data_IF_615537538711
#
_entry.id   IF_615537538711
#
_cell.length_a   1.000
_cell.length_b   1.000
_cell.length_c   1.000
_cell.angle_alpha   90.00
_cell.angle_beta   90.00
_cell.angle_gamma   90.00
#
_symmetry.space_group_name_H-M   'P 1'
#
loop_
_entity.id
_entity.type
_entity.pdbx_description
1 polymer ?
#
# COMPACT_ATOMS: atom_id res chain seq x y z
N UNK A 1 -3.91 -78.22 52.38
CA UNK A 1 -5.42 -77.98 51.54
C UNK A 1 -4.22 -76.13 51.56
N UNK A 2 -3.79 -76.08 50.49
CA UNK A 2 -2.77 -74.85 49.89
C UNK A 2 -4.02 -74.12 49.30
N UNK A 3 -3.80 -72.95 50.17
CA UNK A 3 -4.26 -71.25 49.20
C UNK A 3 -3.65 -70.99 48.40
N UNK A 4 -3.43 -70.84 47.03
CA UNK A 4 -2.95 -70.05 46.50
C UNK A 4 -3.46 -68.76 46.01
N UNK A 5 -2.39 -67.74 46.49
CA UNK A 5 -2.53 -66.32 46.41
C UNK A 5 -2.55 -65.70 45.22
N UNK A 6 -3.95 -65.20 44.55
CA UNK A 6 -3.60 -64.43 42.94
C UNK A 6 -3.19 -63.11 43.24
N UNK A 7 -2.18 -62.54 43.17
CA UNK A 7 -1.91 -60.98 42.60
C UNK A 7 -2.41 -60.51 41.30
N UNK A 8 -3.17 -59.29 41.89
CA UNK A 8 -3.24 -58.42 40.87
C UNK A 8 -2.36 -57.35 40.89
N UNK A 9 -2.06 -57.44 39.31
CA UNK A 9 -1.38 -56.36 38.66
C UNK A 9 -2.38 -55.06 38.35
N UNK A 10 -2.48 -53.86 38.74
CA UNK A 10 -2.85 -53.22 38.31
C UNK A 10 -2.24 -52.49 37.56
N UNK A 11 -2.61 -52.38 36.22
CA UNK A 11 -1.47 -51.70 34.95
C UNK A 11 -1.81 -50.63 34.98
N UNK A 12 -1.36 -49.43 35.53
CA UNK A 12 -1.56 -47.73 35.34
C UNK A 12 -0.88 -47.31 34.34
N UNK A 13 -2.07 -47.45 33.55
CA UNK A 13 -2.01 -46.31 32.14
C UNK A 13 -1.30 -45.19 32.51
N UNK A 14 -0.85 -44.46 32.49
CA UNK A 14 -0.17 -43.42 31.92
C UNK A 14 -0.58 -42.77 30.71
N UNK A 15 -1.56 -42.00 30.67
CA UNK A 15 -1.57 -41.36 29.27
C UNK A 15 -0.61 -40.22 29.14
N UNK A 16 -0.14 -39.70 28.83
CA UNK A 16 0.83 -38.76 28.55
C UNK A 16 0.01 -38.28 27.44
N UNK A 17 -0.87 -36.85 27.92
CA UNK A 17 -0.94 -36.10 26.76
C UNK A 17 0.15 -35.46 26.57
N UNK A 18 1.02 -35.79 25.35
CA UNK A 18 1.64 -34.59 24.90
C UNK A 18 0.98 -34.11 24.10
N UNK A 19 0.38 -32.67 24.38
CA UNK A 19 0.17 -31.15 23.70
C UNK A 19 1.43 -31.09 22.80
N UNK A 20 0.98 -31.54 21.74
CA UNK A 20 1.82 -31.26 20.29
C UNK A 20 1.02 -29.78 20.42
N UNK A 21 1.32 -28.33 20.79
CA UNK A 21 1.33 -27.25 19.99
C UNK A 21 1.87 -27.57 18.85
N UNK A 22 0.92 -28.18 17.55
CA UNK A 22 0.20 -27.53 16.29
C UNK A 22 0.48 -26.12 15.95
N UNK A 23 2.46 -25.83 15.61
CA UNK A 23 2.62 -24.47 15.04
C UNK A 23 1.46 -24.82 13.84
N UNK A 24 0.45 -24.04 13.92
CA UNK A 24 -0.57 -24.55 13.15
C UNK A 24 0.09 -23.54 11.86
N UNK A 25 0.24 -24.32 10.75
CA UNK A 25 0.78 -23.38 9.58
C UNK A 25 -0.20 -22.66 8.98
N UNK A 26 0.16 -21.25 8.04
CA UNK A 26 -0.79 -20.68 7.45
C UNK A 26 -1.25 -21.47 6.57
N UNK A 27 -2.50 -21.59 6.37
CA UNK A 27 -3.07 -22.30 5.26
C UNK A 27 -2.41 -22.25 4.01
N UNK A 28 -1.86 -23.31 3.52
CA UNK A 28 -0.99 -23.48 2.40
C UNK A 28 -1.58 -22.88 0.70
N UNK A 29 -1.58 -22.22 0.85
CA UNK A 29 -2.14 -21.52 -1.00
C UNK A 29 -1.60 -21.56 -1.71
N UNK A 30 -1.97 -22.44 -2.83
CA UNK A 30 -0.81 -22.01 -3.90
C UNK A 30 -1.28 -21.59 -4.63
N UNK A 31 -0.02 -21.34 -5.53
CA UNK A 31 0.26 -19.70 -6.48
C UNK A 31 -0.83 -19.68 -7.32
N UNK A 32 -1.80 -20.24 -7.92
CA UNK A 32 -2.76 -20.37 -8.59
C UNK A 32 -3.67 -19.17 -7.86
N UNK A 33 -4.32 -19.97 -6.15
CA UNK A 33 -4.46 -19.46 -5.28
C UNK A 33 -4.57 -18.43 -4.93
N UNK A 34 -3.33 -17.71 -4.93
CA UNK A 34 -2.73 -16.56 -4.62
C UNK A 34 -3.31 -15.64 -5.78
N UNK A 35 -2.45 -15.69 -7.37
CA UNK A 35 -2.77 -15.35 -8.39
C UNK A 35 -4.05 -14.45 -8.16
N UNK A 36 -5.58 -15.76 -8.24
CA UNK A 36 -6.93 -15.83 -8.30
C UNK A 36 -7.34 -14.55 -6.94
N UNK A 37 -6.70 -14.54 -5.99
CA UNK A 37 -7.33 -14.07 -4.77
C UNK A 37 -6.55 -11.99 -4.83
N UNK A 38 -5.18 -12.24 -5.64
CA UNK A 38 -4.76 -10.93 -5.79
C UNK A 38 -5.26 -10.40 -6.77
N UNK A 39 -5.50 -10.93 -8.00
CA UNK A 39 -6.19 -10.31 -9.42
C UNK A 39 -6.75 -9.21 -9.19
N UNK A 40 -7.38 -9.10 -8.43
CA UNK A 40 -8.25 -7.63 -8.40
C UNK A 40 -7.49 -6.47 -8.34
N UNK A 41 -6.82 -7.29 -7.65
CA UNK A 41 -5.58 -5.99 -6.95
C UNK A 41 -4.52 -5.87 -7.86
N UNK A 42 -3.99 -6.47 -8.63
CA UNK A 42 -3.12 -6.90 -9.48
C UNK A 42 -3.68 -6.09 -11.06
N UNK A 43 -5.16 -6.19 -11.40
CA UNK A 43 -5.49 -5.16 -12.26
C UNK A 43 -6.13 -3.89 -11.96
N UNK A 44 -6.18 -3.38 -10.61
CA UNK A 44 -6.28 -2.47 -10.30
C UNK A 44 -5.40 -1.21 -10.88
N UNK A 45 -4.08 -1.48 -10.37
CA UNK A 45 -2.51 -0.29 -10.32
C UNK A 45 -2.82 0.39 -10.06
N UNK A 46 -3.64 1.28 -9.50
CA UNK A 46 -3.92 2.72 -9.23
C UNK A 46 -4.94 3.05 -8.01
N UNK A 47 -4.11 3.28 -6.40
CA UNK A 47 -4.59 3.08 -4.85
C UNK A 47 -4.41 4.10 -4.65
N UNK A 48 -5.26 4.66 -3.83
CA UNK A 48 -5.36 6.21 -2.71
C UNK A 48 -4.77 5.67 -1.29
N UNK A 49 -3.45 6.32 -0.73
CA UNK A 49 -3.49 6.21 0.58
C UNK A 49 -3.64 6.92 1.41
N UNK A 50 -3.74 7.45 2.32
CA UNK A 50 -4.32 8.35 3.57
C UNK A 50 -3.40 8.04 4.60
N UNK A 51 -2.77 9.47 4.30
CA UNK A 51 -2.23 9.47 6.09
C UNK A 51 -3.07 10.65 7.14
N UNK A 52 -3.47 10.37 8.21
CA UNK A 52 -4.41 11.24 8.71
C UNK A 52 -4.42 11.14 9.70
N UNK A 53 -4.08 12.08 11.14
CA UNK A 53 -4.49 11.73 12.82
C UNK A 53 -4.16 13.13 13.61
N UNK A 54 -3.32 13.38 14.48
CA UNK A 54 -3.32 14.16 15.36
C UNK A 54 -2.35 15.33 14.47
N UNK A 55 -1.63 14.69 14.06
CA UNK A 55 0.21 14.94 13.31
C UNK A 55 -1.05 16.45 12.32
N UNK A 56 -2.26 16.14 11.39
CA UNK A 56 -2.26 17.17 10.82
C UNK A 56 -2.12 18.68 11.59
N UNK A 57 -2.67 18.45 13.15
CA UNK A 57 -3.16 19.84 13.72
C UNK A 57 -1.94 20.71 14.00
N UNK A 58 -0.39 20.35 14.14
CA UNK A 58 0.80 21.13 13.69
C UNK A 58 1.19 20.87 12.64
N UNK A 59 0.70 20.83 11.55
CA UNK A 59 0.75 20.75 10.08
C UNK A 59 2.49 20.92 9.58
N UNK A 60 2.98 20.02 9.85
CA UNK A 60 4.83 20.11 10.08
C UNK A 60 5.28 18.72 9.45
N UNK A 61 4.19 18.04 9.02
CA UNK A 61 4.88 16.28 8.95
C UNK A 61 3.94 15.02 9.89
N UNK A 62 4.06 14.24 9.07
CA UNK A 62 3.46 12.88 10.27
C UNK A 62 4.43 12.54 11.73
N UNK A 63 5.38 12.90 11.47
CA UNK A 63 6.35 12.54 12.37
C UNK A 63 7.21 14.04 13.34
N UNK A 64 6.06 14.99 13.35
CA UNK A 64 6.26 15.86 14.14
C UNK A 64 7.04 15.61 15.43
N UNK A 65 6.09 14.47 16.27
CA UNK A 65 6.57 14.46 17.19
C UNK A 65 7.62 13.34 17.73
N UNK A 66 7.97 12.56 16.51
CA UNK A 66 9.54 12.24 16.38
C UNK A 66 10.73 13.73 16.02
N UNK A 67 10.35 14.18 15.19
CA UNK A 67 11.15 15.40 15.14
C UNK A 67 11.91 16.46 16.07
N UNK A 68 10.32 16.45 16.62
CA UNK A 68 10.52 17.68 17.72
C UNK A 68 10.58 17.33 19.09
N UNK A 69 10.66 15.74 19.10
CA UNK A 69 11.31 14.73 20.43
C UNK A 69 9.97 15.10 21.69
N UNK A 70 8.73 15.44 21.06
CA UNK A 70 7.68 15.71 21.99
C UNK A 70 7.65 14.51 22.83
N UNK A 71 7.23 14.78 24.11
CA UNK A 71 6.90 13.86 24.99
C UNK A 71 5.12 13.66 25.04
N UNK A 72 4.40 12.71 25.72
CA UNK A 72 2.96 13.00 25.79
C UNK A 72 2.40 13.78 26.37
N UNK A 73 2.85 14.52 27.27
CA UNK A 73 1.73 15.31 28.12
C UNK A 73 2.26 16.72 27.12
N UNK A 74 3.02 17.06 25.75
CA UNK A 74 3.46 17.86 25.13
C UNK A 74 2.72 17.49 24.07
N UNK A 75 2.27 16.35 23.47
CA UNK A 75 1.46 16.45 21.99
C UNK A 75 0.05 16.38 22.65
N UNK A 76 -0.57 16.00 24.25
CA UNK A 76 -2.15 15.71 24.54
C UNK A 76 -2.70 16.91 24.14
N UNK A 77 -1.98 18.18 23.82
CA UNK A 77 -2.83 19.65 23.18
C UNK A 77 -3.38 19.32 21.98
N UNK A 78 -2.85 18.39 20.99
CA UNK A 78 -3.22 17.95 19.34
C UNK A 78 -4.82 16.98 19.83
N UNK A 79 -4.50 16.11 20.99
CA UNK A 79 -5.66 15.08 21.25
C UNK A 79 -7.03 15.85 21.70
N UNK A 80 -6.58 16.91 22.69
CA UNK A 80 -7.57 18.04 23.26
C UNK A 80 -8.25 18.73 22.11
N UNK A 81 -8.12 19.24 21.03
CA UNK A 81 -8.25 20.03 19.90
C UNK A 81 -8.42 19.45 18.60
N UNK A 82 -8.46 18.02 18.50
CA UNK A 82 -9.21 17.20 17.24
C UNK A 82 -10.58 17.48 17.36
N UNK A 83 -10.71 17.93 16.06
CA UNK A 83 -11.74 18.27 16.18
C UNK A 83 -12.32 18.56 14.52
N UNK A 84 -12.04 17.48 13.63
CA UNK A 84 -12.10 17.53 12.13
C UNK A 84 -13.71 17.99 11.28
N UNK A 85 -13.96 19.38 11.92
CA UNK A 85 -15.61 19.94 11.88
C UNK A 85 -15.58 19.59 10.33
N UNK A 86 -15.31 19.68 9.23
CA UNK A 86 -15.19 19.51 7.71
C UNK A 86 -15.05 18.20 7.35
N UNK A 87 -14.98 17.04 7.98
CA UNK A 87 -14.59 15.43 7.74
C UNK A 87 -15.98 15.26 6.64
N UNK A 88 -15.86 14.75 5.50
CA UNK A 88 -16.57 14.16 4.51
C UNK A 88 -15.78 13.35 3.75
N UNK A 89 -15.96 11.89 4.32
CA UNK A 89 -15.31 11.07 3.58
C UNK A 89 -16.18 10.50 1.87
N UNK A 90 -17.30 10.93 2.27
CA UNK A 90 -18.00 10.58 0.90
C UNK A 90 -17.22 11.76 -0.52
N UNK A 91 -16.90 12.89 -0.19
CA UNK A 91 -15.90 14.16 -0.57
C UNK A 91 -14.61 12.73 -0.96
N UNK A 92 -13.99 12.64 -0.21
CA UNK A 92 -13.09 11.90 -0.22
C UNK A 92 -13.18 10.74 -1.53
N UNK A 93 -14.36 9.90 -1.26
CA UNK A 93 -14.36 8.99 -1.67
C UNK A 93 -14.70 9.18 -3.48
N UNK A 94 -15.44 10.18 -3.57
CA UNK A 94 -16.08 10.77 -4.97
C UNK A 94 -14.43 11.08 -5.82
N UNK A 95 -13.72 11.99 -5.10
CA UNK A 95 -12.20 12.40 -5.28
C UNK A 95 -11.05 11.53 -5.69
N UNK A 96 -11.40 9.63 -4.91
CA UNK A 96 -9.91 8.85 -5.61
C UNK A 96 -10.95 8.19 -6.30
N UNK A 97 -12.25 8.20 -6.39
CA UNK A 97 -12.85 7.56 -7.90
C UNK A 97 -12.81 8.19 -9.03
N UNK A 98 -12.64 9.69 -8.83
CA UNK A 98 -12.29 10.28 -10.15
C UNK A 98 -11.45 10.59 -10.39
N UNK A 99 -10.32 10.68 -9.47
CA UNK A 99 -9.02 10.30 -10.07
C UNK A 99 -8.61 9.19 -11.14
N UNK A 100 -9.48 8.26 -11.00
CA UNK A 100 -8.61 6.68 -11.50
C UNK A 100 -8.53 5.38 -10.25
N UNK A 101 -8.86 5.75 -9.12
CA UNK A 101 -8.63 5.30 -8.13
C UNK A 101 -9.32 3.86 -8.08
N UNK A 102 -8.73 2.57 -7.38
CA UNK A 102 -10.20 1.58 -7.64
C UNK A 102 -9.76 0.93 -5.99
N UNK A 103 -8.85 1.23 -5.28
CA UNK A 103 -8.72 0.92 -3.70
C UNK A 103 -8.04 2.18 -2.97
N UNK A 104 -8.36 1.99 -1.49
CA UNK A 104 -7.73 2.85 -0.63
C UNK A 104 -7.15 2.06 0.67
N UNK A 105 -5.91 3.03 1.36
CA UNK A 105 -5.43 2.58 2.53
C UNK A 105 -5.82 3.60 3.40
N UNK A 106 -6.35 3.74 4.29
CA UNK A 106 -6.14 4.87 5.71
C UNK A 106 -5.18 4.49 7.04
N UNK A 107 -4.44 5.07 7.05
CA UNK A 107 -3.90 5.12 8.49
C UNK A 107 -5.18 4.92 9.83
N UNK A 108 -5.30 3.81 10.01
CA UNK A 108 -6.12 3.47 11.05
C UNK A 108 -5.48 3.84 12.71
N UNK A 109 -4.64 3.44 12.70
CA UNK A 109 -3.23 4.02 13.76
C UNK A 109 -2.06 4.32 12.79
N UNK A 110 -2.05 5.53 13.22
CA UNK A 110 0.02 6.13 12.77
C UNK A 110 0.60 5.37 14.02
N UNK A 111 2.10 5.96 14.04
CA UNK A 111 3.08 5.92 15.13
C UNK A 111 2.73 6.70 16.21
N UNK A 112 2.34 7.72 16.33
CA UNK A 112 1.70 8.13 17.36
C UNK A 112 0.88 7.79 19.01
N UNK A 113 0.51 6.62 18.08
CA UNK A 113 -0.71 5.84 18.75
C UNK A 113 -2.35 5.67 18.99
N UNK A 114 -2.37 7.20 18.03
CA UNK A 114 -4.00 7.63 18.08
C UNK A 114 -4.62 6.72 17.33
N UNK A 115 -5.65 6.45 17.39
CA UNK A 115 -6.37 5.33 16.85
C UNK A 115 -7.73 6.42 16.08
N UNK A 116 -8.42 6.14 15.09
CA UNK A 116 -8.86 6.70 14.05
C UNK A 116 -10.24 6.47 14.51
N UNK A 117 -10.57 4.96 15.28
CA UNK A 117 -11.83 4.34 15.28
C UNK A 117 -11.74 3.84 16.80
N UNK A 118 -13.32 3.67 17.12
CA UNK A 118 -13.64 3.22 18.66
C UNK A 118 -13.28 2.39 19.03
N UNK A 119 -11.76 1.83 18.87
CA UNK A 119 -11.19 0.99 19.91
C UNK A 119 -11.45 0.18 20.88
N UNK A 120 -11.54 -0.39 21.90
CA UNK A 120 -11.94 -0.41 23.34
C UNK A 120 -10.71 -0.78 23.77
N UNK A 121 -9.50 -1.04 23.42
CA UNK A 121 -8.46 -1.16 24.37
C UNK A 121 -7.53 -0.08 24.29
N UNK A 122 -8.17 1.50 23.93
CA UNK A 122 -7.19 2.48 24.49
C UNK A 122 -8.45 3.54 24.59
N UNK A 123 -8.10 4.48 25.64
CA UNK A 123 -8.39 5.64 25.48
C UNK A 123 -8.23 6.87 23.90
N UNK A 124 -7.49 6.35 24.04
CA UNK A 124 -6.38 7.65 23.15
C UNK A 124 -7.20 7.41 21.44
N UNK A 125 -8.18 7.89 21.42
CA UNK A 125 -9.14 7.65 20.07
C UNK A 125 -10.01 8.75 19.76
N UNK A 126 -10.58 8.79 18.34
CA UNK A 126 -11.07 9.64 18.06
C UNK A 126 -12.66 10.29 18.54
N UNK A 127 -13.35 8.89 18.85
CA UNK A 127 -14.43 9.32 20.24
C UNK A 127 -14.32 10.15 21.36
N UNK A 128 -13.19 9.78 21.49
CA UNK A 128 -12.70 10.43 23.09
C UNK A 128 -11.92 12.23 23.10
N UNK A 129 -12.12 12.26 21.56
CA UNK A 129 -11.75 13.85 21.05
C UNK A 129 -13.33 14.92 20.97
N UNK A 130 -12.85 16.31 20.89
CA UNK A 130 -13.90 16.95 20.45
C UNK A 130 -14.66 16.84 19.33
N UNK A 131 -14.36 15.52 17.89
CA UNK A 131 -15.24 15.30 17.22
C UNK A 131 -16.23 14.13 17.70
N UNK A 132 -15.58 13.08 18.51
CA UNK A 132 -16.81 12.21 19.23
C UNK A 132 -17.29 11.30 18.35
N UNK A 133 -16.13 10.52 17.11
CA UNK A 133 -17.10 9.50 16.51
C UNK A 133 -16.28 8.92 16.05
N UNK A 134 -16.35 7.77 15.80
CA UNK A 134 -15.43 6.81 14.52
C UNK A 134 -15.30 7.24 13.41
N UNK A 135 -14.39 7.82 13.29
CA UNK A 135 -13.81 8.33 11.56
C UNK A 135 -13.87 7.16 10.85
N UNK A 136 -13.54 5.48 11.33
CA UNK A 136 -12.99 4.92 10.18
C UNK A 136 -14.35 3.74 9.77
N UNK A 137 -15.53 4.10 10.23
CA UNK A 137 -16.85 3.74 10.22
C UNK A 137 -17.13 4.18 8.97
N UNK A 138 -17.66 6.07 9.42
CA UNK A 138 -18.23 6.38 7.75
C UNK A 138 -17.30 6.36 6.81
N UNK A 139 -16.04 6.58 6.53
CA UNK A 139 -14.66 5.99 5.71
C UNK A 139 -15.08 4.83 5.29
N UNK A 140 -15.07 3.88 5.59
CA UNK A 140 -15.35 2.17 4.88
C UNK A 140 -16.86 2.10 3.99
N UNK A 141 -17.67 3.09 5.01
CA UNK A 141 -19.28 2.83 4.31
C UNK A 141 -19.36 3.94 2.80
N UNK A 142 -18.26 5.22 2.98
CA UNK A 142 -18.27 6.07 2.06
C UNK A 142 -17.28 5.87 0.74
N UNK A 143 -16.38 4.92 0.82
CA UNK A 143 -15.74 4.35 -0.12
C UNK A 143 -16.20 3.08 -0.87
N UNK A 144 -16.90 2.09 -0.11
CA UNK A 144 -17.60 0.93 -0.77
C UNK A 144 -19.13 1.60 -1.48
N UNK A 145 -19.87 2.26 -0.68
CA UNK A 145 -20.80 3.17 -2.22
C UNK A 145 -20.08 3.82 -3.32
N UNK A 146 -18.81 3.94 -3.00
CA UNK A 146 -18.20 4.34 -4.55
C UNK A 146 -17.73 2.92 -5.53
N UNK A 147 -17.64 2.01 -4.58
CA UNK A 147 -17.25 1.47 -5.37
C UNK A 147 -15.61 0.68 -5.26
N UNK A 148 -15.01 1.17 -4.36
CA UNK A 148 -13.51 1.17 -4.12
C UNK A 148 -13.51 0.22 -3.05
N UNK A 149 -12.22 -0.65 -3.23
CA UNK A 149 -11.74 -1.49 -1.99
C UNK A 149 -11.22 -1.23 -1.34
N UNK A 150 -11.36 -1.34 0.18
CA UNK A 150 -10.99 -0.87 1.53
C UNK A 150 -10.15 -1.69 2.11
N UNK A 151 -8.74 -0.48 2.22
CA UNK A 151 -7.43 -1.57 3.41
C UNK A 151 -7.59 -0.37 4.53
N UNK A 152 -6.61 -1.12 5.51
CA UNK A 152 -6.41 -0.13 6.73
C UNK A 152 -4.76 -0.28 6.77
N UNK A 153 -4.47 0.45 7.03
CA UNK A 153 -2.86 1.06 7.81
C UNK A 153 -2.87 0.51 9.06
N UNK A 154 -1.97 -0.06 9.66
CA UNK A 154 -1.78 -0.07 11.08
C UNK A 154 -0.08 -0.30 11.46
N UNK A 155 0.57 1.08 11.98
CA UNK A 155 1.28 1.11 12.86
C UNK A 155 1.44 -0.14 13.83
N UNK A 156 2.83 -1.01 13.50
CA UNK A 156 3.62 -1.64 14.60
C UNK A 156 4.24 -0.80 15.71
N UNK A 157 4.60 0.05 15.44
CA UNK A 157 5.28 1.13 16.72
C UNK A 157 4.44 1.84 16.97
N UNK A 158 4.28 2.48 18.07
CA UNK A 158 3.44 2.81 19.16
C UNK A 158 3.89 3.94 20.34
N UNK A 159 4.26 5.45 19.82
CA UNK A 159 4.96 6.25 20.66
C UNK A 159 4.24 6.76 22.22
N UNK A 160 2.92 6.46 21.97
CA UNK A 160 1.57 6.76 23.48
C UNK A 160 1.23 5.92 24.33
N UNK A 161 1.92 4.05 23.84
CA UNK A 161 1.21 2.84 24.69
C UNK A 161 2.18 2.89 25.68
N UNK A 162 2.17 2.45 27.15
CA UNK A 162 2.70 2.50 28.15
C UNK A 162 4.09 1.22 28.33
N UNK A 163 3.07 0.35 27.66
CA UNK A 163 4.15 -1.27 27.40
C UNK A 163 4.85 -1.32 26.21
N UNK A 164 4.73 -0.24 25.09
CA UNK A 164 5.63 0.51 24.20
C UNK A 164 6.90 0.07 24.81
N UNK A 165 7.97 -0.57 24.38
CA UNK A 165 9.20 -0.08 24.40
C UNK A 165 10.06 0.90 23.73
N UNK A 166 10.97 1.71 24.33
CA UNK A 166 11.37 2.67 23.78
C UNK A 166 12.68 2.57 23.22
N UNK A 167 12.89 2.62 21.85
CA UNK A 167 13.46 1.81 20.99
C UNK A 167 13.93 3.58 19.85
N UNK A 168 15.36 2.98 18.93
CA UNK A 168 16.19 3.89 18.00
C UNK A 168 15.19 5.12 17.30
N UNK A 169 13.69 4.82 17.38
CA UNK A 169 12.81 5.77 16.48
C UNK A 169 11.71 6.50 17.55
N UNK A 170 11.85 5.95 18.84
CA UNK A 170 10.87 6.47 19.85
C UNK A 170 11.39 8.29 19.61
N UNK A 171 10.37 9.17 19.79
CA UNK A 171 10.47 10.08 20.70
C UNK A 171 11.23 11.04 21.54
N UNK A 172 11.23 9.93 22.37
CA UNK A 172 12.56 9.77 23.57
C UNK A 172 13.31 8.73 23.21
N UNK A 173 13.75 8.49 22.59
CA UNK A 173 14.88 7.61 22.33
C UNK A 173 16.21 8.26 22.76
N UNK A 174 17.40 7.21 23.29
CA UNK A 174 18.61 7.61 23.80
C UNK A 174 19.58 7.37 22.86
N UNK A 175 20.94 7.85 23.51
CA UNK A 175 22.10 7.18 22.40
C UNK A 175 22.81 6.00 23.39
N UNK A 176 22.64 6.32 24.48
CA UNK A 176 23.14 4.95 25.78
C UNK A 176 22.28 3.83 25.55
N UNK A 177 22.96 2.44 25.99
CA UNK A 177 22.08 0.82 26.25
C UNK A 177 21.50 1.14 27.70
N UNK A 178 22.38 2.01 28.77
CA UNK A 178 21.81 2.46 30.10
C UNK A 178 20.87 2.98 30.22
N UNK A 179 20.73 3.88 29.03
CA UNK A 179 19.45 5.10 29.34
C UNK A 179 18.43 3.96 28.72
N UNK A 180 18.38 3.14 27.63
CA UNK A 180 17.07 2.31 26.76
C UNK A 180 16.80 1.36 28.06
N UNK A 181 17.63 0.66 28.86
CA UNK A 181 17.63 -0.29 30.27
C UNK A 181 16.67 0.12 30.83
N UNK A 182 17.03 1.57 31.70
CA UNK A 182 15.91 2.38 32.28
C UNK A 182 15.15 2.71 32.08
N UNK A 183 14.63 3.46 30.95
CA UNK A 183 13.47 3.70 30.39
C UNK A 183 12.56 2.91 30.20
N UNK A 184 12.90 1.71 30.04
CA UNK A 184 12.33 0.79 29.62
C UNK A 184 11.79 -0.99 30.72
N UNK A 185 12.32 -0.41 32.01
CA UNK A 185 12.36 -0.66 32.91
C UNK A 185 10.65 -0.84 33.69
N UNK A 186 9.89 -1.70 33.93
CA UNK A 186 8.17 -2.23 33.79
C UNK A 186 7.83 -1.82 32.71
N UNK A 187 8.08 -1.79 31.45
CA UNK A 187 6.96 -1.63 30.42
C UNK A 187 7.14 -3.51 29.57
N UNK A 188 6.08 -3.99 29.25
CA UNK A 188 5.93 -5.43 28.71
C UNK A 188 5.66 -5.14 27.45
N UNK A 189 6.16 -5.65 27.03
CA UNK A 189 6.14 -5.96 25.51
C UNK A 189 4.83 -7.21 25.16
N UNK A 190 4.91 -7.97 25.86
CA UNK A 190 3.75 -9.00 25.91
C UNK A 190 2.11 -8.36 26.23
N UNK A 191 2.24 -7.41 26.85
CA UNK A 191 0.57 -6.49 26.55
C UNK A 191 0.59 -5.75 25.29
N UNK A 192 1.91 -4.88 25.33
CA UNK A 192 1.50 -4.81 23.87
C UNK A 192 1.59 -5.54 22.49
N UNK A 193 1.89 -6.60 22.66
CA UNK A 193 1.49 -7.62 21.59
C UNK A 193 -0.15 -8.19 21.72
N UNK A 194 -0.68 -7.97 23.07
CA UNK A 194 -1.82 -8.62 22.90
C UNK A 194 -2.71 -7.39 22.56
N UNK A 195 -2.28 -6.14 22.71
CA UNK A 195 -2.67 -5.52 22.09
C UNK A 195 -2.73 -4.37 20.99
N UNK A 196 -1.82 -5.10 19.97
CA UNK A 196 -2.07 -5.13 18.66
C UNK A 196 -2.76 -5.83 17.71
N UNK A 197 -2.95 -7.27 18.55
CA UNK A 197 -3.55 -7.93 18.38
C UNK A 197 -5.13 -7.55 18.52
N UNK A 198 -5.55 -6.94 19.91
CA UNK A 198 -7.23 -7.03 19.70
C UNK A 198 -7.39 -5.88 18.92
N UNK A 199 -6.81 -5.13 18.51
CA UNK A 199 -7.03 -3.84 17.70
C UNK A 199 -6.99 -4.36 16.35
N UNK A 200 -6.23 -5.00 15.77
CA UNK A 200 -5.95 -5.48 14.44
C UNK A 200 -7.74 -6.07 14.21
N UNK A 201 -7.84 -7.04 15.41
CA UNK A 201 -9.30 -8.06 15.20
C UNK A 201 -10.30 -7.44 15.24
N UNK A 202 -9.96 -6.22 15.99
CA UNK A 202 -11.47 -4.83 15.61
C UNK A 202 -11.47 -4.66 14.12
N UNK A 203 -10.75 -4.28 13.61
CA UNK A 203 -10.30 -3.44 12.37
C UNK A 203 -10.78 -4.56 11.53
N UNK A 204 -10.49 -6.00 11.29
CA UNK A 204 -11.18 -6.88 10.71
C UNK A 204 -12.01 -7.43 10.81
N UNK A 205 -13.09 -6.82 11.87
CA UNK A 205 -14.46 -7.58 12.62
C UNK A 205 -15.36 -6.59 12.54
N UNK A 206 -15.29 -5.62 12.95
CA UNK A 206 -16.33 -4.23 13.01
C UNK A 206 -16.69 -3.78 11.90
N UNK A 207 -16.09 -3.78 10.78
CA UNK A 207 -16.30 -2.95 9.74
C UNK A 207 -16.13 -3.15 8.36
N UNK A 208 -17.10 -5.01 7.86
CA UNK A 208 -17.25 -5.83 7.39
C UNK A 208 -16.04 -6.25 6.19
N UNK A 209 -15.96 -6.23 5.21
CA UNK A 209 -14.85 -7.10 4.07
C UNK A 209 -13.77 -5.87 4.37
N UNK A 210 -12.52 -6.33 4.56
CA UNK A 210 -11.23 -5.67 4.48
C UNK A 210 -10.55 -6.27 3.23
N UNK A 211 -9.91 -5.66 2.10
CA UNK A 211 -9.82 -6.19 1.10
C UNK A 211 -7.94 -6.05 1.54
N UNK A 212 -7.69 -4.76 2.28
CA UNK A 212 -5.70 -4.70 2.26
C UNK A 212 -5.95 -4.43 3.59
N UNK A 213 -5.17 -4.82 4.70
CA UNK A 213 -3.95 -4.39 6.01
C UNK A 213 -2.68 -4.00 5.23
N UNK A 214 -1.84 -3.01 5.56
CA UNK A 214 -0.91 -2.32 5.59
C UNK A 214 -0.22 -2.65 6.71
N UNK A 215 0.66 -3.15 7.38
CA UNK A 215 1.46 -3.02 8.58
C UNK A 215 2.61 -2.17 8.37
N UNK A 216 2.96 -1.97 9.49
CA UNK A 216 4.33 -0.70 9.10
C UNK A 216 5.21 -0.91 10.44
N UNK A 217 6.15 -0.97 10.00
CA UNK A 217 7.88 -0.14 10.72
C UNK A 217 8.15 -1.53 11.65
N UNK A 218 8.71 -2.36 10.94
CA UNK A 218 9.70 -3.60 11.37
C UNK A 218 10.94 -3.10 10.93
N UNK A 219 11.60 -3.03 12.30
CA UNK A 219 13.21 -3.01 11.66
C UNK A 219 14.37 -3.49 12.93
N UNK A 220 14.33 -4.95 12.59
CA UNK A 220 15.38 -5.36 13.59
C UNK A 220 16.86 -4.76 13.50
N UNK A 221 17.36 -5.66 14.62
CA UNK A 221 18.60 -5.33 15.41
C UNK A 221 19.20 -4.56 16.19
N UNK A 222 20.35 -3.77 16.27
CA UNK A 222 20.18 -2.68 17.97
C UNK A 222 19.32 -2.08 18.04
N UNK A 223 18.54 -2.12 18.91
CA UNK A 223 17.51 -0.78 19.85
C UNK A 223 16.27 -0.49 18.69
N UNK A 224 16.26 -2.03 18.06
CA UNK A 224 15.35 -1.94 16.66
C UNK A 224 13.96 -3.06 17.45
N UNK A 225 13.24 -3.31 16.64
CA UNK A 225 12.03 -4.61 16.87
C UNK A 225 12.13 -4.97 15.21
N UNK A 226 11.85 -6.68 15.31
CA UNK A 226 11.23 -7.50 14.17
C UNK A 226 10.35 -8.53 14.72
N UNK A 227 10.09 -9.15 13.77
CA UNK A 227 8.91 -10.52 13.96
C UNK A 227 8.29 -10.49 15.14
N UNK A 228 9.50 -11.20 16.10
CA UNK A 228 9.44 -11.73 17.41
C UNK A 228 8.64 -10.83 18.00
N UNK A 229 9.32 -9.62 17.87
CA UNK A 229 8.93 -8.13 19.18
C UNK A 229 7.53 -8.03 18.58
N UNK A 230 6.81 -8.41 17.74
CA UNK A 230 5.21 -8.00 17.38
C UNK A 230 4.78 -9.22 17.22
N UNK A 231 4.85 -10.87 17.24
CA UNK A 231 4.05 -12.47 17.11
C UNK A 231 3.78 -12.07 16.02
N UNK A 232 4.72 -11.75 14.36
CA UNK A 232 4.37 -11.25 13.68
C UNK A 232 3.38 -12.63 12.98
N UNK A 233 3.95 -13.95 12.90
CA UNK A 233 3.32 -14.80 12.62
C UNK A 233 2.39 -15.23 12.99
N UNK A 234 1.77 -15.21 14.34
CA UNK A 234 0.44 -15.07 15.05
C UNK A 234 -1.05 -14.19 14.60
N UNK A 235 -0.15 -12.80 14.31
CA UNK A 235 -0.76 -11.70 13.95
C UNK A 235 -1.12 -11.90 12.32
N UNK A 236 -0.61 -12.10 11.77
CA UNK A 236 -0.66 -12.30 10.15
C UNK A 236 -1.85 -13.33 10.19
N UNK A 237 -1.49 -14.82 10.87
CA UNK A 237 -2.36 -15.91 11.09
C UNK A 237 -3.60 -15.56 11.15
N UNK A 238 -4.40 -14.61 12.28
CA UNK A 238 -5.14 -13.79 13.02
C UNK A 238 -6.01 -13.24 11.81
N UNK A 239 -5.30 -12.47 11.24
CA UNK A 239 -5.26 -11.51 10.17
C UNK A 239 -6.22 -12.44 8.72
N UNK A 240 -5.32 -13.25 8.37
CA UNK A 240 -5.93 -14.12 7.67
C UNK A 240 -6.71 -15.02 7.79
N UNK A 241 -7.20 -15.79 9.32
CA UNK A 241 -8.58 -16.21 9.47
C UNK A 241 -9.62 -15.49 9.92
N UNK A 242 -9.89 -14.38 9.96
CA UNK A 242 -10.80 -13.34 9.88
C UNK A 242 -11.40 -12.70 8.69
N UNK A 243 -9.78 -12.61 7.60
CA UNK A 243 -10.49 -12.11 6.55
C UNK A 243 -9.68 -13.18 5.41
N UNK A 244 -10.15 -14.31 4.91
CA UNK A 244 -8.88 -15.11 4.06
C UNK A 244 -9.07 -14.52 2.70
N UNK A 245 -9.42 -13.38 2.02
CA UNK A 245 -9.26 -12.67 0.75
C UNK A 245 -8.61 -11.27 0.92
N UNK A 246 -7.73 -11.35 2.25
CA UNK A 246 -6.58 -10.31 2.49
C UNK A 246 -5.89 -9.92 1.92
N UNK A 247 -5.06 -8.97 1.56
CA UNK A 247 -4.14 -8.97 1.06
C UNK A 247 -2.99 -8.24 2.09
N UNK A 248 -1.77 -8.49 2.52
CA UNK A 248 -0.67 -8.17 3.24
C UNK A 248 0.24 -7.90 2.65
N UNK A 249 1.21 -6.63 3.10
CA UNK A 249 2.72 -6.23 2.96
C UNK A 249 3.33 -6.91 2.96
N UNK A 250 4.69 -6.62 2.79
CA UNK A 250 6.24 -7.14 3.78
C UNK A 250 6.40 -6.82 4.63
N UNK A 251 6.05 -5.52 5.17
CA UNK A 251 6.49 -4.99 6.64
C UNK A 251 6.17 -5.70 8.13
N UNK A 252 5.71 -6.91 7.66
CA UNK A 252 5.91 -8.06 9.12
C UNK A 252 7.18 -8.22 9.67
N UNK A 253 8.19 -8.36 8.85
CA UNK A 253 9.28 -9.18 8.67
C UNK A 253 9.35 -10.66 9.06
N UNK A 254 8.47 -10.71 7.96
CA UNK A 254 8.19 -12.14 7.54
C UNK A 254 8.49 -12.11 6.22
N UNK A 255 10.11 -12.41 5.64
CA UNK A 255 10.09 -12.34 4.13
C UNK A 255 10.44 -13.98 3.89
N UNK A 256 11.27 -14.13 4.97
CA UNK A 256 12.08 -15.95 4.80
C UNK A 256 10.83 -16.72 5.53
N UNK A 257 9.25 -16.50 5.56
CA UNK A 257 8.10 -17.19 6.10
C UNK A 257 7.26 -17.15 4.78
N UNK A 258 7.34 -18.66 4.37
CA UNK A 258 6.65 -19.31 3.18
C UNK A 258 4.92 -18.54 3.35
N UNK A 259 4.23 -17.81 2.49
CA UNK A 259 2.90 -17.04 3.11
C UNK A 259 3.20 -15.93 3.79
N UNK A 260 4.74 -15.54 4.38
CA UNK A 260 4.59 -14.15 5.17
C UNK A 260 3.54 -13.02 4.43
N UNK A 261 4.12 -13.00 3.58
CA UNK A 261 3.86 -11.68 2.52
C UNK A 261 2.52 -11.39 1.31
N UNK A 262 2.38 -11.00 0.44
CA UNK A 262 1.64 -11.15 -0.62
C UNK A 262 2.46 -10.15 -1.96
N UNK A 263 2.79 -9.04 -1.56
CA UNK A 263 3.79 -8.19 -2.28
C UNK A 263 4.90 -6.90 -1.18
N UNK A 264 5.40 -6.78 -1.92
CA UNK A 264 6.76 -5.72 -1.43
C UNK A 264 6.34 -4.40 -1.56
N UNK A 265 6.63 -3.81 -1.27
CA UNK A 265 6.03 -2.26 -0.62
C UNK A 265 7.51 -1.27 -0.62
N UNK A 266 7.95 -0.96 -1.75
CA UNK A 266 8.91 0.31 -1.96
C UNK A 266 8.46 1.36 -1.73
N UNK A 267 9.04 2.16 -0.84
CA UNK A 267 8.92 3.24 -0.67
C UNK A 267 9.08 4.49 -0.84
N UNK A 268 8.91 5.35 -1.84
CA UNK A 268 9.43 6.54 -2.00
C UNK A 268 10.79 6.57 -3.16
N UNK A 269 11.04 5.55 -3.70
CA UNK A 269 11.64 4.87 -4.77
C UNK A 269 11.20 5.12 -5.47
N UNK A 270 12.29 4.97 -7.11
CA UNK A 270 12.13 4.71 -8.08
C UNK A 270 12.42 3.68 -8.68
N UNK A 271 11.67 2.50 -8.78
CA UNK A 271 11.65 1.21 -9.21
C UNK A 271 11.63 0.96 -10.80
N UNK A 272 13.67 0.45 -10.96
CA UNK A 272 13.76 0.71 -12.38
C UNK A 272 13.39 -0.83 -13.17
N UNK A 273 13.47 -2.10 -12.26
CA UNK A 273 13.22 -3.00 -12.95
C UNK A 273 11.66 -4.14 -11.89
N UNK A 274 11.34 -4.99 -12.84
CA UNK A 274 10.31 -5.44 -11.51
C UNK A 274 10.78 -6.47 -10.46
N UNK A 275 10.64 -5.87 -9.46
CA UNK A 275 11.44 -7.26 -7.98
C UNK A 275 11.16 -8.76 -8.64
N UNK A 276 11.96 -8.82 -7.64
CA UNK A 276 12.56 -10.52 -7.65
C UNK A 276 12.94 -10.97 -6.45
N UNK A 277 12.21 -12.03 -5.94
CA UNK A 277 12.65 -12.85 -5.12
C UNK A 277 12.93 -14.42 -4.93
N UNK A 278 14.15 -14.94 -4.93
CA UNK A 278 14.49 -16.16 -5.33
C UNK A 278 14.02 -16.34 -7.02
N UNK A 279 14.38 -15.39 -7.77
CA UNK A 279 14.80 -15.42 -9.47
C UNK A 279 13.21 -15.75 -10.01
N UNK A 280 12.33 -15.49 -9.14
CA UNK A 280 10.38 -14.79 -9.95
C UNK A 280 10.51 -13.38 -9.29
N UNK A 281 9.66 -13.07 -10.62
CA UNK A 281 9.19 -11.78 -9.99
C UNK A 281 8.35 -12.10 -9.47
N UNK A 282 7.90 -10.85 -8.55
CA UNK A 282 7.11 -10.95 -7.59
C UNK A 282 6.18 -9.74 -7.35
N UNK A 283 4.59 -9.79 -6.72
CA UNK A 283 3.80 -8.85 -6.82
C UNK A 283 4.48 -7.86 -6.05
N UNK A 284 4.39 -6.00 -6.23
CA UNK A 284 4.85 -5.06 -5.73
C UNK A 284 3.74 -3.96 -5.89
N UNK A 285 4.10 -2.74 -4.69
CA UNK A 285 3.04 -1.48 -4.79
C UNK A 285 4.50 -0.86 -4.71
N UNK A 286 4.23 0.54 -5.51
CA UNK A 286 5.50 1.10 -4.61
C UNK A 286 4.34 2.76 -3.94
N UNK A 287 4.47 3.01 -2.40
CA UNK A 287 4.21 4.24 -2.16
C UNK A 287 4.90 5.51 -2.48
N UNK A 288 4.37 6.15 -2.80
CA UNK A 288 4.46 7.67 -2.91
C UNK A 288 3.87 8.94 -2.69
N UNK A 289 4.52 10.19 -2.14
CA UNK A 289 3.67 11.21 -1.80
C UNK A 289 3.56 12.14 -3.32
N UNK A 290 2.22 13.12 -2.65
CA UNK A 290 2.89 14.37 -3.53
C UNK A 290 3.89 15.37 -3.48
N UNK A 291 4.03 14.92 -2.44
CA UNK A 291 5.13 16.10 -1.89
C UNK A 291 6.12 15.32 -1.50
N UNK A 292 6.96 16.38 -0.06
CA UNK A 292 7.64 15.41 0.20
C UNK A 292 7.27 14.54 2.28
N UNK A 293 6.20 14.83 2.45
CA UNK A 293 5.14 14.38 3.43
C UNK A 293 4.08 13.80 3.30
N UNK A 294 4.30 12.63 4.01
CA UNK A 294 2.60 11.90 4.17
C UNK A 294 1.39 12.13 4.90
N UNK A 295 1.69 12.96 5.92
CA UNK A 295 0.95 13.65 6.49
C UNK A 295 0.60 15.09 6.18
N UNK A 296 -0.19 16.03 6.59
CA UNK A 296 -0.72 17.52 6.36
C UNK A 296 0.73 17.79 6.63
N UNK A 297 1.37 18.93 5.56
CA UNK A 297 2.27 19.49 5.71
C UNK A 297 1.79 21.32 5.33
N UNK A 298 1.51 22.31 5.86
CA UNK A 298 1.58 23.66 5.61
C UNK A 298 1.93 23.73 4.27
N UNK A 299 3.85 24.11 4.99
CA UNK A 299 4.22 24.99 4.24
C UNK A 299 4.90 23.93 3.26
N UNK A 300 4.87 22.86 2.99
CA UNK A 300 5.28 21.93 2.21
C UNK A 300 5.54 22.67 0.55
N UNK A 301 6.60 22.82 0.00
CA UNK A 301 6.91 23.49 -1.14
C UNK A 301 7.67 22.02 -2.16
N UNK A 302 8.08 20.89 -1.95
CA UNK A 302 8.19 19.93 -3.25
C UNK A 302 7.42 18.97 -3.58
N UNK A 303 5.88 19.36 -3.94
CA UNK A 303 4.91 19.28 -4.68
C UNK A 303 5.45 18.51 -6.28
N UNK A 304 5.55 17.46 -6.31
CA UNK A 304 5.45 16.75 -7.24
C UNK A 304 4.76 17.19 -9.03
N UNK A 305 4.45 17.60 -9.45
CA UNK A 305 4.04 17.85 -10.91
C UNK A 305 3.09 17.05 -11.84
N UNK A 306 1.85 17.52 -12.35
CA UNK A 306 1.22 16.30 -12.90
C UNK A 306 1.69 15.63 -14.04
N UNK A 307 2.56 15.96 -14.29
CA UNK A 307 3.43 15.36 -15.29
C UNK A 307 4.14 13.82 -14.52
N UNK A 308 4.85 14.33 -13.94
CA UNK A 308 5.66 13.44 -12.08
C UNK A 308 4.45 12.58 -11.85
N UNK A 309 3.42 12.86 -11.29
CA UNK A 309 2.76 11.88 -10.82
C UNK A 309 2.46 10.87 -12.23
N UNK A 310 1.74 10.94 -13.12
CA UNK A 310 1.30 10.37 -14.49
C UNK A 310 2.40 9.29 -14.58
N UNK A 311 3.82 10.00 -15.01
CA UNK A 311 5.29 9.04 -14.86
C UNK A 311 5.08 8.11 -13.84
N UNK A 312 5.25 8.51 -13.02
CA UNK A 312 5.18 7.61 -11.69
C UNK A 312 4.05 6.31 -11.74
N UNK A 313 3.08 7.19 -12.06
CA UNK A 313 1.92 5.72 -12.11
C UNK A 313 2.11 4.98 -13.49
N UNK A 314 2.55 4.82 -14.64
CA UNK A 314 2.87 4.72 -15.68
C UNK A 314 3.97 3.42 -15.91
N UNK A 315 5.34 4.34 -15.46
CA UNK A 315 6.10 3.75 -14.87
C UNK A 315 5.90 2.59 -13.72
N UNK A 316 4.66 2.57 -12.84
CA UNK A 316 4.93 1.53 -11.95
C UNK A 316 4.32 0.09 -12.98
N UNK A 317 3.09 0.79 -13.44
CA UNK A 317 2.80 -0.34 -14.29
C UNK A 317 3.22 -1.08 -15.45
N UNK A 318 4.46 -0.32 -16.00
CA UNK A 318 5.12 -0.94 -17.25
C UNK A 318 5.98 -1.79 -16.73
N UNK A 319 6.34 -1.80 -15.15
CA UNK A 319 7.24 -2.50 -14.60
C UNK A 319 6.35 -3.78 -13.55
N UNK A 320 5.09 -4.01 -14.02
CA UNK A 320 4.03 -4.81 -13.11
C UNK A 320 3.64 -4.79 -11.86
N UNK A 321 3.77 -3.31 -11.23
CA UNK A 321 3.28 -3.25 -10.17
C UNK A 321 2.15 -2.02 -10.28
N UNK A 322 1.89 -1.74 -8.66
CA UNK A 322 0.69 -0.84 -8.69
C UNK A 322 1.33 0.50 -8.12
N UNK A 323 0.68 1.40 -7.98
CA UNK A 323 0.75 2.39 -7.52
C UNK A 323 0.36 2.83 -6.47
N UNK A 324 0.16 3.04 -5.06
CA UNK A 324 -0.29 3.82 -3.85
C UNK A 324 0.13 5.00 -3.45
N UNK A 325 -0.52 6.28 -4.39
CA UNK A 325 -0.70 7.02 -4.17
C UNK A 325 -0.97 8.33 -2.57
N UNK A 326 -0.29 8.79 -2.23
CA UNK A 326 -0.53 9.76 -0.57
C UNK A 326 -1.20 11.21 -0.66
N UNK A 327 -2.42 11.12 0.32
CA UNK A 327 -2.99 12.43 0.26
C UNK A 327 -2.83 12.62 2.01
N UNK A 328 -2.08 13.26 2.44
CA UNK A 328 -2.45 13.96 3.54
C UNK A 328 -3.71 14.83 3.75
N UNK A 329 -4.82 14.67 4.54
CA UNK A 329 -5.61 15.58 5.08
C UNK A 329 -5.38 16.57 6.35
N UNK A 330 -6.31 17.85 5.73
CA UNK A 330 -5.68 19.04 6.88
C UNK A 330 -6.43 18.66 8.05
N UNK A 331 -6.44 18.96 9.14
CA UNK A 331 -6.80 19.14 10.82
C UNK A 331 -8.22 18.89 10.59
N UNK A 332 -8.78 19.78 9.60
CA UNK A 332 -10.13 19.74 9.85
C UNK A 332 -11.02 18.89 8.64
N UNK A 333 -9.57 18.08 8.12
CA UNK A 333 -10.47 16.62 7.56
C UNK A 333 -10.61 16.89 5.97
N UNK A 334 -10.22 18.11 5.44
CA UNK A 334 -10.36 17.98 3.95
C UNK A 334 -9.01 17.88 3.28
N UNK A 335 -9.22 17.32 1.87
CA UNK A 335 -7.87 17.17 0.84
C UNK A 335 -7.72 19.03 0.85
N UNK A 336 -6.20 18.97 0.68
CA UNK A 336 -5.48 20.14 0.37
C UNK A 336 -5.53 20.92 -0.68
N UNK A 337 -5.64 21.72 -1.31
CA UNK A 337 -6.36 22.39 -2.74
C UNK A 337 -5.57 21.83 -3.49
N UNK A 338 -3.80 21.52 -3.31
CA UNK A 338 -2.92 21.60 -4.07
C UNK A 338 -2.89 20.03 -5.01
N UNK A 339 -3.49 19.23 -3.72
CA UNK A 339 -3.86 17.82 -3.71
C UNK A 339 -5.01 17.10 -4.63
N UNK A 340 -5.78 18.25 -4.52
CA UNK A 340 -7.22 18.15 -5.34
C UNK A 340 -7.02 18.70 -6.49
N UNK A 341 -6.49 19.43 -7.02
CA UNK A 341 -5.70 20.43 -8.46
C UNK A 341 -5.18 19.08 -8.75
N UNK A 342 -4.21 18.07 -8.44
CA UNK A 342 -3.49 16.95 -8.87
C UNK A 342 -4.37 15.93 -9.27
N UNK A 343 -5.41 15.14 -8.02
CA UNK A 343 -6.42 14.51 -8.15
C UNK A 343 -7.27 14.53 -9.44
N UNK A 344 -7.79 15.42 -9.33
CA UNK A 344 -8.28 16.14 -10.92
C UNK A 344 -7.37 16.14 -12.13
N UNK A 345 -6.31 16.42 -11.98
CA UNK A 345 -5.67 16.50 -13.39
C UNK A 345 -5.19 15.15 -13.56
N UNK A 346 -4.79 13.75 -12.58
CA UNK A 346 -4.68 12.72 -12.99
C UNK A 346 -6.21 12.36 -13.12
N UNK A 347 -7.64 12.61 -12.58
CA UNK A 347 -8.28 12.19 -13.28
C UNK A 347 -8.75 12.13 -14.73
N UNK A 348 -9.02 13.30 -15.23
CA UNK A 348 -9.08 13.95 -16.31
C UNK A 348 -8.31 12.67 -17.48
N UNK A 349 -6.68 12.71 -17.08
CA UNK A 349 -5.86 11.80 -17.85
C UNK A 349 -6.65 10.41 -17.72
N UNK A 350 -6.71 9.86 -16.69
CA UNK A 350 -7.90 8.50 -16.63
C UNK A 350 -8.43 8.34 -17.77
N UNK A 351 -9.51 9.08 -17.44
CA UNK A 351 -10.52 8.89 -17.92
C UNK A 351 -10.54 9.37 -19.62
N UNK A 352 -9.34 9.15 -20.47
CA UNK A 352 -8.97 8.94 -21.75
C UNK A 352 -8.03 7.98 -21.74
N UNK A 353 -7.28 7.37 -20.85
CA UNK A 353 -6.41 6.22 -20.77
C UNK A 353 -5.96 5.39 -19.96
N UNK A 354 -6.96 5.18 -19.27
CA UNK A 354 -7.31 3.93 -18.56
C UNK A 354 -7.12 3.07 -18.75
N UNK A 355 -7.31 2.75 -19.76
CA UNK A 355 -7.29 1.03 -20.98
C UNK A 355 -5.35 1.03 -20.88
N UNK A 356 -4.75 2.03 -20.91
CA UNK A 356 -3.31 1.55 -20.84
C UNK A 356 -2.46 1.40 -19.64
N UNK A 357 -3.61 1.21 -18.36
CA UNK A 357 -3.69 1.21 -17.34
C UNK A 357 -4.02 -0.15 -16.28
N UNK A 358 -5.31 -0.24 -16.32
CA UNK A 358 -6.16 -1.29 -15.75
C UNK A 358 -5.87 -2.53 -16.16
N UNK A 359 -5.47 -3.86 -15.77
CA UNK A 359 -4.75 -4.87 -16.35
C UNK A 359 -3.99 -4.90 -17.27
N UNK A 360 -3.10 -3.63 -17.37
CA UNK A 360 -1.89 -3.51 -17.80
C UNK A 360 -0.72 -4.31 -17.03
N UNK A 361 0.60 -4.72 -17.67
CA UNK A 361 1.59 -5.03 -16.79
C UNK A 361 2.84 -4.45 -17.85
N UNK A 362 3.85 -5.26 -17.57
CA UNK A 362 5.24 -4.96 -18.35
C UNK A 362 4.65 -5.73 -19.49
N UNK A 363 5.60 -4.53 -20.94
CA UNK A 363 5.74 -5.15 -22.31
C UNK A 363 6.64 -6.62 -22.15
N UNK A 364 6.10 -7.19 -23.45
CA UNK A 364 7.05 -8.65 -23.46
C UNK A 364 8.73 -7.91 -24.06
N UNK A 365 9.51 -8.48 -23.87
CA UNK A 365 10.90 -8.49 -24.01
C UNK A 365 11.18 -8.67 -25.39
N UNK A 366 10.25 -8.55 -26.26
CA UNK A 366 11.22 -8.93 -27.39
C UNK A 366 10.58 -7.13 -28.47
N UNK A 367 9.75 -6.47 -27.40
CA UNK A 367 9.62 -4.93 -27.40
C UNK A 367 10.69 -3.73 -27.00
N UNK A 368 11.30 -3.68 -27.70
CA UNK A 368 12.65 -2.43 -27.35
C UNK A 368 11.96 -1.73 -26.96
N UNK A 369 11.99 -0.80 -25.79
CA UNK A 369 11.15 0.50 -25.52
C UNK A 369 11.88 1.76 -26.11
N UNK A 370 11.44 2.62 -26.86
CA UNK A 370 11.82 3.71 -27.43
C UNK A 370 12.37 5.10 -26.66
N UNK A 371 13.32 5.62 -26.80
CA UNK A 371 13.62 6.51 -25.79
C UNK A 371 12.58 7.96 -25.51
N UNK A 372 12.30 7.80 -24.16
CA UNK A 372 11.28 8.55 -23.39
C UNK A 372 9.93 8.42 -23.76
N UNK A 373 9.95 7.02 -23.63
CA UNK A 373 8.70 6.31 -23.77
C UNK A 373 9.11 4.97 -22.97
N UNK A 374 7.46 4.83 -22.24
CA UNK A 374 6.97 3.79 -20.99
C UNK A 374 6.13 2.90 -21.93
N UNK A 375 6.05 1.87 -22.12
CA UNK A 375 5.82 0.26 -22.29
C UNK A 375 4.54 -0.56 -21.43
N UNK A 376 3.71 -0.62 -21.51
CA UNK A 376 2.26 -1.62 -20.72
C UNK A 376 1.96 -1.80 -21.83
N UNK A 377 1.51 -3.13 -21.63
CA UNK A 377 0.69 -4.28 -22.51
C UNK A 377 -0.62 -4.97 -21.20
N UNK A 378 -1.67 -4.59 -21.95
CA UNK A 378 -2.32 -5.70 -21.61
C UNK A 378 -2.85 -6.95 -21.98
N UNK A 379 -2.52 -8.32 -21.61
CA UNK A 379 -2.11 -9.69 -22.22
C UNK A 379 -3.63 -10.20 -22.50
N UNK A 380 -4.31 -9.86 -22.07
CA UNK A 380 -6.01 -10.38 -22.20
C UNK A 380 -6.53 -9.61 -22.59
N UNK A 381 -5.80 -8.57 -23.67
CA UNK A 381 -6.43 -7.62 -25.10
C UNK A 381 -5.74 -7.96 -26.04
N UNK A 382 -4.37 -8.28 -25.83
CA UNK A 382 -3.51 -8.29 -27.14
C UNK A 382 -3.26 -6.64 -27.00
N UNK A 383 -3.11 -5.87 -26.23
CA UNK A 383 -2.95 -4.51 -26.68
C UNK A 383 -1.50 -4.00 -25.95
N UNK A 384 -0.48 -3.55 -26.95
CA UNK A 384 0.56 -2.79 -26.32
C UNK A 384 0.43 -1.29 -26.20
N UNK A 385 0.47 -0.29 -25.08
CA UNK A 385 0.57 1.37 -24.68
C UNK A 385 2.19 1.53 -25.05
N UNK A 386 2.01 2.72 -25.68
CA UNK A 386 3.48 3.92 -26.11
C UNK A 386 3.04 4.61 -25.60
N UNK A 387 3.57 5.38 -24.03
CA UNK A 387 3.27 6.25 -23.34
C UNK A 387 4.12 6.77 -23.80
N UNK A 388 4.57 8.25 -24.38
CA UNK A 388 5.42 9.18 -25.02
C UNK A 388 5.35 10.40 -23.40
N UNK A 389 6.76 10.39 -22.95
CA UNK A 389 7.04 11.28 -21.39
C UNK A 389 7.42 12.64 -22.71
N UNK A 390 8.29 12.77 -23.99
CA UNK A 390 8.41 13.55 -24.30
C UNK A 390 7.68 13.08 -26.02
N UNK A 391 7.32 13.89 -26.74
CA UNK A 391 6.29 14.09 -27.90
C UNK A 391 7.50 14.16 -28.96
N UNK A 392 7.83 13.12 -29.84
CA UNK A 392 8.53 13.06 -30.77
C UNK A 392 8.45 13.82 -31.89
N UNK A 393 8.62 14.56 -32.84
CA UNK A 393 8.93 15.65 -33.72
C UNK A 393 8.44 14.80 -35.41
N UNK A 394 7.33 13.95 -35.42
CA UNK A 394 6.71 13.15 -37.31
C UNK A 394 6.76 12.47 -36.62
N UNK A 395 7.66 11.63 -36.07
CA UNK A 395 8.33 9.88 -36.18
C UNK A 395 8.06 9.52 -35.04
N UNK A 396 8.04 8.45 -34.69
CA UNK A 396 8.32 7.40 -33.19
C UNK A 396 8.61 6.03 -34.09
N UNK A 397 9.59 5.25 -33.81
CA UNK A 397 10.51 4.19 -34.01
C UNK A 397 10.31 3.18 -32.90
N UNK A 398 9.30 1.80 -33.32
CA UNK A 398 10.15 1.04 -32.67
C UNK A 398 10.36 -0.59 -33.23
N UNK A 399 11.64 -1.18 -32.46
CA UNK A 399 12.17 -2.05 -33.14
C UNK A 399 11.65 -3.31 -32.59
N UNK A 400 11.36 -4.43 -33.63
CA UNK A 400 11.16 -5.39 -33.68
C UNK A 400 9.54 -5.96 -33.14
N UNK A 401 9.39 -4.43 -34.50
CA UNK A 401 7.53 -5.34 -34.40
C UNK A 401 7.07 -4.72 -35.49
N UNK A 402 8.08 -5.38 -36.82
CA UNK A 402 7.49 -5.94 -38.29
C UNK A 402 6.54 -7.31 -38.32
N UNK A 403 5.42 -6.94 -39.10
CA UNK A 403 4.34 -8.07 -39.36
C UNK A 403 3.75 -8.68 -37.80
N UNK A 404 3.84 -8.09 -36.39
CA UNK A 404 3.49 -8.23 -35.29
C UNK A 404 2.02 -7.28 -35.20
N UNK A 405 2.12 -5.99 -36.07
CA UNK A 405 1.33 -4.89 -35.46
C UNK A 405 -0.31 -4.83 -36.74
N UNK A 406 -1.36 -4.92 -36.45
CA UNK A 406 -2.81 -5.04 -36.80
C UNK A 406 -2.93 -3.41 -37.32
N UNK A 407 -3.33 -2.50 -36.30
CA UNK A 407 -3.71 -1.28 -36.53
C UNK A 407 -3.34 -0.82 -35.25
N UNK A 408 -2.99 1.06 -35.37
CA UNK A 408 -2.61 1.70 -34.06
C UNK A 408 -3.64 3.03 -34.15
N UNK A 409 -3.91 3.79 -33.04
CA UNK A 409 -4.87 4.86 -32.75
C UNK A 409 -4.02 5.40 -31.44
N UNK A 410 -4.78 6.63 -31.54
CA UNK A 410 -4.11 7.63 -30.16
C UNK A 410 -5.60 7.08 -29.26
N UNK A 411 -4.89 6.72 -27.99
CA UNK A 411 -5.87 6.13 -27.00
C UNK A 411 -6.98 7.09 -26.53
N UNK A 412 -6.77 8.54 -26.52
CA UNK A 412 -7.60 9.78 -26.11
C UNK A 412 -8.28 10.07 -26.67
N UNK A 413 -8.43 9.94 -28.24
CA UNK A 413 -9.66 9.85 -29.15
C UNK A 413 -9.62 8.46 -30.21
N UNK A 414 -8.99 8.09 -30.42
CA UNK A 414 -8.94 6.62 -31.16
C UNK A 414 -8.78 6.98 -32.82
N UNK A 415 -8.34 8.24 -32.79
CA UNK A 415 -7.88 8.29 -34.49
C UNK A 415 -6.99 7.79 -34.92
N UNK A 416 -6.89 7.53 -35.63
CA UNK A 416 -6.07 6.50 -36.50
C UNK A 416 -4.21 7.11 -36.64
N UNK A 417 -3.47 6.15 -36.33
CA UNK A 417 -1.96 6.35 -36.53
C UNK A 417 -1.47 5.47 -37.67
N UNK A 418 -0.95 5.79 -38.68
CA UNK A 418 -0.29 5.11 -40.23
C UNK A 418 0.50 5.19 -39.59
N UNK A 419 1.36 4.06 -39.78
CA UNK A 419 2.33 3.51 -39.65
C UNK A 419 2.88 2.60 -40.92
N UNK A 420 4.07 2.53 -40.95
CA UNK A 420 5.39 1.80 -42.07
C UNK A 420 6.00 1.06 -41.72
N UNK A 421 6.38 0.06 -42.11
CA UNK A 421 7.20 -0.90 -42.00
C UNK A 421 8.72 -0.59 -43.12
N UNK A 422 10.08 -0.70 -42.06
CA UNK A 422 11.30 -0.50 -42.17
C UNK A 422 11.55 -1.26 -43.60
N UNK A 423 12.74 -1.02 -44.30
CA UNK A 423 13.29 -2.09 -45.01
C UNK A 423 14.83 -1.71 -45.20
N UNK A 424 15.53 -3.44 -45.65
CA UNK A 424 16.94 -3.00 -45.91
C UNK A 424 17.58 -3.37 -44.61
N UNK A 425 18.08 -2.77 -43.48
CA UNK A 425 18.31 -3.11 -42.47
C UNK A 425 17.51 -2.41 -41.33
N UNK A 426 16.39 -2.19 -41.36
CA UNK A 426 15.58 -1.90 -40.37
C UNK A 426 14.30 -2.28 -40.92
N UNK A 427 14.21 -3.78 -41.63
CA UNK A 427 13.05 -4.30 -41.94
C UNK A 427 12.66 -5.19 -41.10
N UNK A 428 12.79 -5.05 -40.01
CA UNK A 428 12.72 -5.19 -38.41
C UNK A 428 11.61 -4.51 -37.53
N UNK A 429 11.51 -3.34 -37.96
CA UNK A 429 11.15 -1.77 -37.40
C UNK A 429 10.03 -0.68 -38.09
N UNK A 430 9.07 -0.61 -37.18
CA UNK A 430 7.78 0.15 -37.41
C UNK A 430 8.16 1.46 -37.23
N UNK A 431 7.82 2.60 -38.18
CA UNK A 431 7.39 3.99 -37.73
C UNK A 431 6.47 4.17 -37.98
N UNK A 432 6.04 5.45 -37.02
CA UNK A 432 4.54 5.54 -36.66
C UNK A 432 4.42 6.81 -37.04
N UNK A 433 3.62 7.41 -37.63
CA UNK A 433 3.98 8.63 -38.46
C UNK A 433 2.79 9.50 -37.65
N UNK A 434 3.24 10.62 -37.03
CA UNK A 434 2.62 11.57 -36.02
C UNK A 434 2.83 12.76 -36.40
N UNK A 435 1.15 13.22 -35.90
CA UNK A 435 1.35 14.86 -36.29
C UNK A 435 2.21 15.54 -35.36
N UNK A 436 2.50 16.56 -36.39
CA UNK A 436 3.85 17.59 -36.11
C UNK A 436 3.36 18.25 -34.46
N UNK A 437 2.16 18.96 -34.12
CA UNK A 437 1.45 19.31 -33.40
C UNK A 437 0.90 17.76 -32.38
N UNK A 438 2.02 17.79 -30.91
CA UNK A 438 1.53 17.23 -30.01
C UNK A 438 -0.17 17.49 -29.74
N UNK A 439 -0.98 16.29 -29.28
CA UNK A 439 -2.44 16.39 -28.85
C UNK A 439 -2.57 17.21 -27.66
N UNK A 440 -3.67 17.68 -27.38
CA UNK A 440 -3.61 18.27 -25.83
C UNK A 440 -4.05 17.70 -24.73
N UNK A 441 -3.08 16.43 -24.45
CA UNK A 441 -3.08 15.49 -23.48
C UNK A 441 -1.97 15.56 -22.90
N UNK A 442 -1.39 15.68 -21.46
CA UNK A 442 -0.20 15.57 -20.73
C UNK A 442 0.56 14.82 -21.11
N UNK A 443 0.43 12.96 -21.63
CA UNK A 443 1.16 12.44 -21.55
C UNK A 443 0.19 11.69 -22.99
N UNK A 444 0.58 11.59 -23.88
CA UNK A 444 0.16 11.08 -25.32
C UNK A 444 0.36 9.74 -25.02
N UNK A 445 -0.74 8.61 -25.07
CA UNK A 445 -0.83 7.32 -25.55
C UNK A 445 -0.63 6.64 -27.07
N UNK A 446 -0.34 5.78 -27.30
CA UNK A 446 -0.43 5.04 -28.60
C UNK A 446 -0.88 3.64 -28.12
N UNK A 447 -2.19 3.65 -28.65
CA UNK A 447 -2.94 1.89 -28.42
C UNK A 447 -2.31 1.08 -29.60
N UNK A 448 -1.91 -0.11 -29.51
CA UNK A 448 -1.11 -0.42 -30.53
C UNK A 448 -1.65 -2.06 -30.93
N UNK A 449 -2.55 -2.45 -31.45
CA UNK A 449 -3.20 -3.41 -32.13
C UNK A 449 -2.39 -4.86 -32.74
N UNK A 450 -1.74 -5.63 -31.63
CA UNK A 450 -1.43 -6.93 -32.17
C UNK A 450 -2.05 -7.91 -32.96
N UNK A 451 -1.29 -8.53 -34.19
CA UNK A 451 -1.84 -9.71 -34.51
C UNK A 451 -2.53 -10.98 -33.40
#
# INVERSE_FOLDING_TARGET
>A
MKLKNLSLITLTFLLLIISQYSHAQLPKETEAQKIQRMKWWTDARFGMFIHWGLYALPARHEWVKNYERLTNEQYQKYFENFNPDLYDPKEWARQAKAAGMKYVVLTAKHHEGFCLFDSKFTDYKATNTPIGKDLIKEYVEAFRAEGLKVGFYYSLIDWHHPDYTIDRVHPQRQESDTAYVRLNKGKDMSKYREYIKNQVRELLTNYGEISIIWFDFSFPGKNGKGHDDWDSESLLKMARSLQPGIIVDDRLDLKEVEGGWDFVSPEQVKVTKWPEYNGKKIAWETCQTFSGSWGYYRDENTWKSNAQLLELLIESVSKGGNLLLNVGPTARGTFDVRAQERLKSMGEWMKLNSRSVYGCTEAPPEFTTPANTLLTYNPVTKRLYIHMLAYPMGRLNLKGMADKIKYVQFLHDASEVKFSQGSGEDAGNISFNLPIQKPPVAITVLEVYLK
#
